data_IF_361000226406
#
_entry.id   IF_361000226406
#
_cell.length_a   1.000
_cell.length_b   1.000
_cell.length_c   1.000
_cell.angle_alpha   90.00
_cell.angle_beta   90.00
_cell.angle_gamma   90.00
#
_symmetry.space_group_name_H-M   'P 1'
#
loop_
_entity.id
_entity.type
_entity.pdbx_description
1 polymer ?
#
# COMPACT_ATOMS: atom_id res chain seq x y z
N UNK A 1 14.45 3.16 -70.50
CA UNK A 1 13.26 1.47 -70.18
C UNK A 1 14.50 0.72 -68.96
N UNK A 2 14.67 1.00 -67.61
CA UNK A 2 15.67 -0.13 -66.29
C UNK A 2 15.44 0.27 -65.31
N UNK A 3 14.66 0.20 -64.72
CA UNK A 3 14.41 -0.08 -63.29
C UNK A 3 15.58 -0.50 -62.58
N UNK A 4 15.94 0.90 -61.09
CA UNK A 4 16.78 0.10 -60.43
C UNK A 4 16.16 -0.69 -58.87
N UNK A 5 16.59 -2.03 -58.83
CA UNK A 5 15.92 -2.79 -57.91
C UNK A 5 16.14 -2.11 -55.99
N UNK A 6 15.53 -2.94 -55.57
CA UNK A 6 15.65 -2.26 -54.16
C UNK A 6 16.17 -3.36 -53.21
N UNK A 7 17.78 -2.74 -52.76
CA UNK A 7 18.63 -3.58 -52.05
C UNK A 7 18.46 -3.14 -50.55
N UNK A 8 17.80 -4.03 -49.86
CA UNK A 8 18.26 -4.10 -48.29
C UNK A 8 18.51 -3.21 -47.68
N UNK A 9 16.85 -2.85 -46.36
CA UNK A 9 17.25 -2.24 -44.98
C UNK A 9 17.60 -3.30 -44.40
N UNK A 10 18.88 -2.92 -43.79
CA UNK A 10 19.81 -3.31 -42.90
C UNK A 10 19.00 -3.34 -41.28
N UNK A 11 18.80 -4.02 -40.49
CA UNK A 11 17.90 -3.60 -39.61
C UNK A 11 19.06 -2.90 -38.48
N UNK A 12 18.85 -1.80 -37.98
CA UNK A 12 19.08 -0.69 -37.41
C UNK A 12 19.47 -1.60 -35.71
N UNK A 13 20.21 -0.58 -35.45
CA UNK A 13 20.98 -1.59 -33.76
C UNK A 13 19.62 -1.46 -32.80
N UNK A 14 20.14 -2.72 -32.05
CA UNK A 14 18.95 -3.04 -30.74
C UNK A 14 18.80 -1.49 -29.89
N UNK A 15 17.76 -0.88 -30.41
CA UNK A 15 17.18 0.10 -29.19
C UNK A 15 17.42 0.00 -27.83
N UNK A 16 17.96 0.78 -26.87
CA UNK A 16 17.56 0.65 -25.29
C UNK A 16 16.68 0.13 -24.47
N UNK A 17 15.65 -0.07 -25.47
CA UNK A 17 14.16 -0.55 -24.81
C UNK A 17 14.40 -2.28 -24.80
N UNK A 18 14.81 -3.02 -26.04
CA UNK A 18 14.86 -4.03 -26.46
C UNK A 18 15.97 -4.49 -25.17
N UNK A 19 17.09 -3.77 -25.08
CA UNK A 19 18.09 -4.57 -24.27
C UNK A 19 17.35 -4.41 -22.72
N UNK A 20 16.88 -3.62 -22.28
CA UNK A 20 16.03 -3.47 -21.28
C UNK A 20 15.15 -4.67 -20.45
N UNK A 21 14.76 -4.88 -21.28
CA UNK A 21 13.44 -5.74 -21.79
C UNK A 21 14.27 -7.20 -21.67
N UNK A 22 14.96 -7.71 -22.29
CA UNK A 22 15.95 -8.62 -22.20
C UNK A 22 16.54 -8.48 -20.87
N UNK A 23 16.96 -7.95 -20.50
CA UNK A 23 17.93 -7.83 -18.95
C UNK A 23 16.83 -8.28 -18.19
N UNK A 24 15.65 -7.70 -17.77
CA UNK A 24 14.34 -8.15 -17.17
C UNK A 24 14.10 -9.57 -17.37
N UNK A 25 13.90 -10.44 -18.30
CA UNK A 25 13.45 -11.41 -18.83
C UNK A 25 14.67 -12.89 -18.26
N UNK A 26 15.76 -11.98 -19.45
CA UNK A 26 16.99 -13.34 -18.11
C UNK A 26 17.15 -13.08 -17.20
N UNK A 27 16.81 -12.04 -16.07
CA UNK A 27 16.08 -11.50 -14.46
C UNK A 27 15.65 -12.95 -14.00
N UNK A 28 14.21 -12.62 -14.86
CA UNK A 28 12.87 -13.81 -14.45
C UNK A 28 13.50 -15.29 -15.08
N UNK A 29 14.00 -15.36 -15.65
CA UNK A 29 14.42 -16.99 -16.40
C UNK A 29 15.62 -17.36 -14.63
N UNK A 30 16.59 -16.42 -14.34
CA UNK A 30 17.53 -16.46 -13.89
C UNK A 30 16.50 -16.85 -12.24
N UNK A 31 15.35 -16.29 -11.45
CA UNK A 31 14.54 -16.46 -10.89
C UNK A 31 13.91 -17.63 -10.77
N UNK A 32 13.17 -18.22 -11.39
CA UNK A 32 12.88 -19.52 -11.83
C UNK A 32 13.87 -20.24 -11.84
N UNK A 33 15.06 -20.70 -12.40
CA UNK A 33 15.78 -21.22 -11.76
C UNK A 33 16.42 -21.46 -10.43
N UNK A 34 16.25 -20.54 -9.72
CA UNK A 34 16.51 -20.14 -8.49
C UNK A 34 15.82 -21.21 -8.00
N UNK A 35 14.36 -20.79 -7.93
CA UNK A 35 13.26 -21.38 -7.33
C UNK A 35 12.90 -22.76 -7.69
N UNK A 36 13.03 -23.38 -8.58
CA UNK A 36 13.28 -25.01 -9.21
C UNK A 36 14.29 -25.88 -8.02
N UNK A 37 15.70 -24.81 -8.06
CA UNK A 37 16.52 -25.48 -7.37
C UNK A 37 16.07 -25.28 -6.10
N UNK A 38 15.61 -24.86 -5.52
CA UNK A 38 15.16 -24.74 -3.97
C UNK A 38 14.15 -25.82 -3.66
N UNK A 39 13.05 -25.46 -4.68
CA UNK A 39 12.22 -26.73 -4.69
C UNK A 39 12.68 -28.24 -4.30
N UNK A 40 13.95 -28.05 -5.59
CA UNK A 40 14.47 -29.67 -5.41
C UNK A 40 15.13 -30.07 -4.05
N UNK A 41 15.92 -28.86 -3.62
CA UNK A 41 16.90 -29.48 -2.50
C UNK A 41 15.80 -29.66 -1.22
N UNK A 42 14.56 -28.79 -1.11
CA UNK A 42 13.06 -29.49 -0.32
C UNK A 42 13.25 -30.43 -0.64
N UNK A 43 12.43 -30.93 -2.21
CA UNK A 43 12.11 -32.14 -1.76
C UNK A 43 13.64 -33.40 -1.55
N UNK A 44 14.45 -33.40 -1.72
CA UNK A 44 15.48 -33.98 -1.50
C UNK A 44 15.77 -34.41 0.09
N UNK A 45 15.92 -32.99 1.05
CA UNK A 45 15.82 -32.92 2.02
C UNK A 45 14.67 -33.35 3.12
N UNK A 46 13.45 -33.72 1.69
CA UNK A 46 11.77 -34.05 2.36
C UNK A 46 11.68 -35.58 2.62
N UNK A 47 12.98 -36.22 1.39
CA UNK A 47 13.06 -37.51 1.24
C UNK A 47 14.03 -38.13 1.96
N UNK A 48 14.66 -37.34 2.68
CA UNK A 48 15.80 -38.05 3.65
C UNK A 48 15.60 -37.83 5.35
N UNK A 49 14.54 -37.47 5.68
CA UNK A 49 13.59 -37.55 6.73
C UNK A 49 12.89 -38.96 7.47
N UNK A 50 13.66 -39.76 8.49
CA UNK A 50 13.09 -40.81 9.30
C UNK A 50 11.55 -40.25 9.73
N UNK A 51 10.83 -41.09 9.55
CA UNK A 51 9.44 -40.76 10.06
C UNK A 51 9.34 -41.16 11.10
N UNK A 52 9.38 -40.69 12.68
CA UNK A 52 9.04 -41.15 14.12
C UNK A 52 7.91 -39.78 13.91
N UNK A 53 6.97 -39.71 14.72
CA UNK A 53 5.97 -38.91 15.42
C UNK A 53 6.63 -38.42 16.82
N UNK A 54 7.28 -37.26 17.02
CA UNK A 54 7.44 -36.90 18.32
C UNK A 54 6.90 -35.27 18.40
N UNK A 55 5.84 -35.58 19.71
CA UNK A 55 5.05 -34.96 20.20
C UNK A 55 5.91 -33.89 20.58
N UNK A 56 5.91 -32.25 19.97
CA UNK A 56 6.45 -31.12 20.69
C UNK A 56 5.35 -30.29 21.45
N UNK A 57 5.26 -30.08 22.51
CA UNK A 57 4.23 -28.97 23.56
C UNK A 57 4.79 -28.16 23.49
N UNK A 58 4.27 -26.97 22.60
CA UNK A 58 4.76 -25.70 23.02
C UNK A 58 3.87 -25.04 24.05
N UNK A 59 4.59 -24.83 25.15
CA UNK A 59 3.94 -24.44 26.05
C UNK A 59 3.14 -22.56 25.59
N UNK A 60 1.90 -22.77 25.95
CA UNK A 60 1.30 -21.49 26.13
C UNK A 60 1.80 -20.26 26.81
N UNK A 61 2.33 -19.40 26.47
CA UNK A 61 2.56 -18.54 27.61
C UNK A 61 1.30 -17.48 27.66
N UNK A 62 0.38 -17.16 28.45
CA UNK A 62 -0.50 -16.40 28.72
C UNK A 62 0.35 -14.88 28.32
N UNK A 63 -0.67 -14.32 27.59
CA UNK A 63 0.15 -12.53 27.60
C UNK A 63 -0.68 -11.85 27.89
N UNK A 64 -1.24 -11.32 29.33
CA UNK A 64 -2.15 -10.51 29.61
C UNK A 64 -1.47 -9.23 29.63
N UNK A 65 -2.18 -8.63 28.61
CA UNK A 65 -2.24 -7.23 28.37
C UNK A 65 -1.91 -5.96 29.60
N UNK A 66 -0.95 -6.10 30.08
CA UNK A 66 -0.82 -5.34 31.05
C UNK A 66 -0.49 -3.19 30.55
N UNK A 67 -1.02 -2.52 31.33
CA UNK A 67 -0.72 -1.29 30.58
C UNK A 67 0.45 -1.10 31.32
N UNK A 68 1.83 -0.45 30.59
CA UNK A 68 2.85 0.14 30.54
C UNK A 68 2.31 1.77 31.03
N UNK A 69 2.40 2.29 32.05
CA UNK A 69 2.65 3.80 32.53
C UNK A 69 3.88 3.92 32.37
N UNK A 70 4.71 4.83 31.34
CA UNK A 70 6.18 5.35 32.05
C UNK A 70 6.04 6.00 32.72
N UNK A 71 6.63 5.69 34.24
CA UNK A 71 7.35 6.79 34.98
C UNK A 71 8.32 7.56 34.81
N UNK A 72 8.46 8.45 35.11
CA UNK A 72 10.07 8.70 34.73
C UNK A 72 10.05 9.32 36.18
N UNK A 73 11.84 9.23 36.26
CA UNK A 73 12.39 9.64 37.60
C UNK A 73 13.24 10.53 37.75
N UNK A 74 13.68 11.50 38.35
CA UNK A 74 14.80 12.13 38.68
C UNK A 74 16.03 11.47 38.72
N UNK A 75 17.12 12.28 38.68
CA UNK A 75 18.29 11.31 38.65
C UNK A 75 18.75 10.91 40.31
N UNK A 76 17.70 11.53 41.40
CA UNK A 76 17.96 11.00 42.69
C UNK A 76 16.57 9.69 42.67
N UNK A 77 15.91 9.13 41.95
CA UNK A 77 15.64 8.22 41.77
C UNK A 77 14.06 8.49 42.82
N UNK A 78 13.63 10.07 42.72
CA UNK A 78 11.72 9.96 43.84
C UNK A 78 11.25 9.82 42.57
N UNK A 79 9.93 9.34 42.51
CA UNK A 79 8.42 9.73 42.07
C UNK A 79 8.02 11.07 42.14
N UNK A 80 7.85 11.34 40.54
CA UNK A 80 7.47 12.80 40.74
C UNK A 80 5.42 12.73 40.78
N UNK A 81 5.17 11.64 40.68
CA UNK A 81 3.54 11.76 40.90
C UNK A 81 3.38 10.91 41.93
N UNK A 82 3.31 10.95 43.82
CA UNK A 82 2.55 10.43 44.66
C UNK A 82 2.25 11.79 45.74
N UNK A 83 0.86 11.77 45.49
CA UNK A 83 0.44 12.86 45.84
C UNK A 83 -0.01 12.06 47.84
N UNK A 84 1.19 11.77 48.14
CA UNK A 84 0.92 11.41 49.94
C UNK A 84 2.25 12.06 50.62
N UNK A 85 1.97 13.16 51.60
CA UNK A 85 2.29 13.30 52.68
C UNK A 85 2.15 14.64 53.34
N UNK A 86 1.54 14.15 54.57
CA UNK A 86 0.76 14.92 55.19
C UNK A 86 2.59 15.59 56.25
N UNK A 87 2.53 16.84 56.16
CA UNK A 87 3.52 17.48 57.43
C UNK A 87 3.13 18.75 57.35
N UNK A 88 2.86 19.30 58.42
CA UNK A 88 2.12 21.20 58.67
C UNK A 88 3.36 21.76 59.10
N UNK A 89 4.10 22.88 58.19
CA UNK A 89 4.25 23.85 58.92
C UNK A 89 4.52 24.41 57.41
N UNK A 90 3.59 25.63 57.56
CA UNK A 90 3.43 27.09 56.55
C UNK A 90 3.38 28.43 57.43
N UNK A 91 4.63 28.83 57.74
CA UNK A 91 3.95 30.12 58.40
C UNK A 91 3.16 30.86 57.80
N UNK A 92 1.58 31.40 58.25
CA UNK A 92 1.07 32.48 58.15
C UNK A 92 1.86 34.13 57.62
N UNK A 93 1.41 33.98 56.44
CA UNK A 93 1.65 35.68 55.84
C UNK A 93 0.23 35.95 55.56
N UNK A 94 0.71 37.61 56.28
CA UNK A 94 -0.32 37.98 56.50
C UNK A 94 -0.93 39.08 55.18
N UNK A 95 -2.33 39.16 55.01
CA UNK A 95 -2.76 39.38 53.64
C UNK A 95 -2.92 40.75 53.22
N UNK A 96 -1.66 41.92 53.44
CA UNK A 96 -1.82 43.19 53.33
C UNK A 96 -0.04 43.93 53.50
N UNK A 97 0.64 43.69 51.98
CA UNK A 97 1.19 44.17 51.09
C UNK A 97 1.11 43.81 49.88
N UNK A 98 1.91 45.31 49.24
CA UNK A 98 2.51 44.99 47.56
C UNK A 98 0.90 44.45 46.47
N UNK A 99 0.12 45.85 46.36
CA UNK A 99 0.00 46.65 45.63
C UNK A 99 1.16 46.85 44.89
N UNK A 100 1.19 47.00 43.08
CA UNK A 100 2.49 46.87 42.19
C UNK A 100 3.31 46.28 41.97
N UNK A 101 3.23 45.22 41.67
CA UNK A 101 4.37 45.04 40.98
C UNK A 101 4.02 44.33 39.70
N UNK A 102 3.95 44.93 38.32
CA UNK A 102 3.93 44.61 36.78
C UNK A 102 3.19 43.18 36.55
N UNK A 103 2.52 43.42 35.56
CA UNK A 103 1.91 41.89 34.92
C UNK A 103 2.88 41.20 33.90
N UNK A 104 3.69 40.56 34.65
CA UNK A 104 4.26 39.43 33.98
C UNK A 104 3.22 38.77 33.41
N UNK A 105 3.04 38.69 32.50
CA UNK A 105 1.72 37.75 31.69
C UNK A 105 3.74 36.52 31.18
N UNK A 106 3.73 34.97 31.16
CA UNK A 106 4.29 34.55 30.71
C UNK A 106 3.57 34.27 29.25
N UNK A 107 3.85 35.07 28.71
CA UNK A 107 3.23 34.53 26.94
C UNK A 107 3.72 33.02 27.10
N UNK A 108 2.60 32.11 27.53
CA UNK A 108 2.84 31.13 27.62
C UNK A 108 2.83 30.91 26.09
N UNK A 109 3.82 30.62 25.57
CA UNK A 109 4.30 30.05 23.98
C UNK A 109 2.94 28.59 23.81
N UNK A 110 2.22 28.99 23.71
CA UNK A 110 1.28 27.77 23.35
C UNK A 110 1.39 27.68 22.15
N UNK A 111 2.39 27.13 21.38
CA UNK A 111 2.54 25.97 20.54
C UNK A 111 0.97 25.62 20.11
N UNK A 112 -0.37 26.03 19.18
CA UNK A 112 -1.08 25.07 18.81
C UNK A 112 -0.73 24.00 17.91
N UNK A 113 -0.24 23.25 18.71
CA UNK A 113 0.78 21.87 18.16
C UNK A 113 -0.67 20.51 17.78
N UNK A 114 -1.50 21.06 17.70
CA UNK A 114 -2.84 20.11 17.16
C UNK A 114 -3.47 20.20 15.81
N UNK A 115 -2.10 20.32 14.96
CA UNK A 115 -2.04 20.33 13.15
C UNK A 115 -2.26 18.88 13.28
N UNK A 116 -3.29 17.81 13.31
CA UNK A 116 -3.45 16.39 12.64
C UNK A 116 -2.89 16.58 11.68
N UNK A 117 -1.38 16.19 11.19
CA UNK A 117 -0.97 16.21 9.82
C UNK A 117 -1.79 15.11 9.13
N UNK A 118 -2.71 15.14 8.21
CA UNK A 118 -3.37 14.08 7.82
C UNK A 118 -2.33 13.61 6.93
N UNK A 119 -2.16 12.46 6.71
CA UNK A 119 -1.19 11.97 5.83
C UNK A 119 -1.95 10.44 4.94
N UNK A 120 -2.95 11.12 4.01
CA UNK A 120 -3.64 10.19 3.36
C UNK A 120 -2.68 8.79 2.78
N UNK A 121 -1.31 8.44 2.23
CA UNK A 121 -0.80 7.58 2.14
C UNK A 121 -0.11 6.80 2.92
N UNK A 122 -0.39 7.13 4.61
CA UNK A 122 -0.01 6.45 5.12
C UNK A 122 -1.16 5.33 5.74
N UNK A 123 -2.44 6.27 5.43
CA UNK A 123 -3.63 5.39 5.52
C UNK A 123 -3.74 4.07 4.64
N UNK A 124 -3.71 4.34 3.20
CA UNK A 124 -3.59 3.30 2.38
C UNK A 124 -2.69 2.51 2.46
N UNK A 125 -1.10 2.72 2.79
CA UNK A 125 0.00 2.00 3.32
C UNK A 125 -0.39 1.13 4.56
N UNK A 126 -1.09 1.59 5.52
CA UNK A 126 -1.42 0.77 6.51
C UNK A 126 -2.21 -0.81 6.31
N UNK A 127 -3.44 -0.18 5.59
CA UNK A 127 -4.61 -0.74 5.44
C UNK A 127 -3.82 -1.92 4.14
N UNK A 128 -3.46 -1.41 3.28
CA UNK A 128 -2.57 -2.43 2.46
C UNK A 128 -1.94 -3.33 2.77
N UNK A 129 -0.92 -2.93 3.89
CA UNK A 129 0.00 -4.09 4.95
C UNK A 129 -0.64 -4.75 5.77
N UNK A 130 -2.13 -4.38 6.40
CA UNK A 130 -2.94 -5.41 7.19
C UNK A 130 -3.66 -6.48 6.25
N UNK A 131 -4.15 -5.43 4.86
CA UNK A 131 -4.62 -6.62 3.85
C UNK A 131 -3.47 -8.10 3.33
N UNK A 132 -2.71 -7.75 3.18
CA UNK A 132 -1.31 -8.14 2.76
C UNK A 132 -0.67 -9.07 3.81
N UNK A 133 -1.29 -8.93 5.06
CA UNK A 133 -0.75 -10.16 6.23
C UNK A 133 -1.97 -11.14 6.26
N UNK A 134 -3.38 -10.42 6.30
CA UNK A 134 -4.56 -11.25 5.58
C UNK A 134 -4.47 -12.26 5.02
N UNK A 135 -3.64 -11.57 3.82
CA UNK A 135 -3.89 -12.83 2.75
C UNK A 135 -2.48 -13.41 2.50
N UNK A 136 -1.68 -13.07 3.32
CA UNK A 136 -0.45 -14.04 3.58
C UNK A 136 0.85 -13.78 2.30
N UNK A 137 0.07 -12.29 1.99
CA UNK A 137 1.38 -11.97 0.80
C UNK A 137 2.13 -10.64 1.70
N UNK A 138 2.51 -10.35 2.65
CA UNK A 138 3.41 -9.52 3.19
C UNK A 138 4.83 -9.34 3.04
N UNK A 139 5.33 -10.66 2.44
CA UNK A 139 6.83 -10.81 1.87
C UNK A 139 6.99 -10.67 0.77
N UNK A 140 6.15 -10.69 0.06
CA UNK A 140 6.06 -11.04 -1.85
C UNK A 140 5.81 -9.81 -2.19
N UNK A 141 4.39 -8.70 -1.83
CA UNK A 141 4.22 -7.93 -1.76
C UNK A 141 4.77 -6.94 -2.94
N UNK A 142 5.94 -6.63 -2.64
CA UNK A 142 6.77 -5.60 -3.03
C UNK A 142 7.99 -6.33 -3.86
N UNK A 143 7.83 -7.53 -4.26
CA UNK A 143 8.51 -8.22 -5.76
C UNK A 143 7.99 -8.31 -6.67
N UNK A 144 8.66 -7.22 -7.54
CA UNK A 144 7.78 -6.73 -8.66
C UNK A 144 7.77 -8.20 -10.15
N UNK A 145 8.36 -9.21 -9.40
CA UNK A 145 8.49 -10.34 -10.21
C UNK A 145 7.61 -11.50 -9.88
N UNK A 146 7.29 -11.30 -8.72
CA UNK A 146 6.03 -12.06 -7.99
C UNK A 146 5.41 -12.25 -8.90
N UNK A 147 4.58 -13.86 -8.95
CA UNK A 147 3.38 -13.90 -9.76
C UNK A 147 2.32 -15.36 -8.74
N UNK A 148 1.23 -15.31 -8.20
CA UNK A 148 0.32 -16.10 -7.76
C UNK A 148 -0.77 -16.55 -8.01
N UNK A 149 -1.16 -17.39 -7.05
CA UNK A 149 -2.99 -17.88 -7.61
C UNK A 149 -3.48 -17.53 -5.48
N UNK A 150 -4.37 -16.95 -5.83
CA UNK A 150 -5.14 -16.92 -4.59
C UNK A 150 -5.18 -18.71 -3.83
N UNK A 151 -5.09 -18.98 -3.05
CA UNK A 151 -5.71 -20.19 -2.50
C UNK A 151 -6.80 -20.43 -2.28
N UNK A 152 -7.74 -21.52 -2.60
CA UNK A 152 -9.36 -21.43 -2.52
C UNK A 152 -9.38 -22.10 -0.81
N UNK A 153 -9.09 -21.55 0.26
CA UNK A 153 -9.30 -22.09 1.47
C UNK A 153 -10.13 -21.23 2.02
N UNK A 154 -11.16 -22.18 2.55
CA UNK A 154 -12.65 -21.40 2.88
C UNK A 154 -12.29 -20.75 4.44
N UNK A 155 -11.25 -21.36 5.07
CA UNK A 155 -11.22 -20.27 6.36
C UNK A 155 -10.52 -19.30 5.71
N UNK A 156 -9.19 -19.16 4.85
CA UNK A 156 -9.00 -17.95 4.35
C UNK A 156 -10.31 -16.61 4.05
N UNK A 157 -11.10 -17.32 3.76
CA UNK A 157 -12.17 -17.18 2.95
C UNK A 157 -13.11 -16.09 3.97
N UNK A 158 -13.10 -16.98 5.06
CA UNK A 158 -14.03 -16.27 6.00
C UNK A 158 -13.77 -15.36 6.81
N UNK A 159 -12.59 -15.56 6.83
CA UNK A 159 -11.52 -13.76 7.84
C UNK A 159 -11.83 -13.00 7.03
N UNK A 160 -11.78 -12.18 5.58
CA UNK A 160 -12.22 -11.43 5.14
C UNK A 160 -12.82 -10.74 4.36
N UNK A 161 -12.88 -9.29 4.65
CA UNK A 161 -13.95 -8.34 4.75
C UNK A 161 -14.57 -8.78 3.25
N UNK A 162 -16.00 -8.16 3.28
CA UNK A 162 -16.77 -8.47 1.74
C UNK A 162 -16.53 -8.28 0.62
N UNK A 163 -15.91 -6.91 0.63
CA UNK A 163 -15.12 -6.42 0.17
C UNK A 163 -13.87 -6.96 -1.39
N UNK A 164 -13.56 -8.00 -0.15
CA UNK A 164 -12.22 -8.69 -0.34
C UNK A 164 -11.92 -10.02 -0.80
N UNK A 165 -13.42 -10.32 -0.36
CA UNK A 165 -13.77 -11.58 -1.10
C UNK A 165 -13.10 -12.02 -2.38
N UNK A 166 -12.36 -13.30 -2.86
CA UNK A 166 -11.63 -13.82 -3.76
C UNK A 166 -12.70 -13.90 -4.67
N UNK A 167 -12.45 -12.86 -5.89
CA UNK A 167 -12.66 -13.10 -7.44
C UNK A 167 -12.47 -14.28 -8.62
N UNK A 168 -13.39 -14.80 -9.52
CA UNK A 168 -12.57 -16.10 -10.12
C UNK A 168 -11.07 -15.49 -10.81
N UNK A 169 -10.79 -14.22 -11.19
CA UNK A 169 -9.53 -14.07 -11.75
C UNK A 169 -8.48 -14.38 -10.82
N UNK A 170 -8.65 -14.33 -9.53
CA UNK A 170 -7.45 -14.79 -8.47
C UNK A 170 -6.82 -16.28 -8.47
N UNK A 171 -8.50 -16.74 -8.66
CA UNK A 171 -8.01 -18.34 -8.49
C UNK A 171 -7.06 -18.78 -9.77
N UNK A 172 -7.82 -18.62 -10.76
CA UNK A 172 -7.56 -19.05 -12.19
C UNK A 172 -6.35 -18.05 -12.90
N UNK A 173 -5.88 -17.08 -12.72
CA UNK A 173 -4.90 -16.43 -13.62
C UNK A 173 -3.71 -16.01 -12.31
N UNK A 174 -2.55 -16.08 -12.94
CA UNK A 174 -1.59 -16.28 -12.29
C UNK A 174 -1.09 -14.48 -12.18
N UNK A 175 -1.52 -13.85 -11.20
CA UNK A 175 -1.07 -12.73 -10.92
C UNK A 175 -0.08 -11.81 -9.95
N UNK A 176 0.23 -10.56 -9.51
CA UNK A 176 0.78 -9.90 -8.68
C UNK A 176 -0.33 -9.77 -7.48
N UNK A 177 0.43 -10.22 -5.90
CA UNK A 177 -0.54 -10.00 -5.59
C UNK A 177 -0.84 -8.60 -4.73
N UNK A 178 -0.72 -7.36 -5.22
CA UNK A 178 -0.31 -6.06 -5.22
C UNK A 178 -1.69 -5.75 -5.81
N UNK A 179 -2.57 -6.91 -6.70
CA UNK A 179 -3.38 -6.51 -7.43
C UNK A 179 -5.04 -6.98 -6.47
N UNK A 180 -4.40 -7.67 -5.35
CA UNK A 180 -5.48 -8.41 -4.22
C UNK A 180 -5.47 -7.25 -2.93
N UNK A 181 -4.66 -6.13 -3.20
CA UNK A 181 -5.29 -5.55 -2.20
C UNK A 181 -6.06 -4.56 -2.15
N UNK A 182 -6.95 -4.13 -3.57
CA UNK A 182 -7.62 -3.71 -4.12
C UNK A 182 -8.83 -3.87 -3.67
N UNK A 183 -9.57 -2.95 -3.27
CA UNK A 183 -11.07 -3.40 -2.27
C UNK A 183 -12.08 -3.50 -3.79
N UNK A 184 -12.06 -3.20 -4.60
CA UNK A 184 -13.34 -3.42 -5.92
C UNK A 184 -12.84 -4.72 -6.51
N UNK A 185 -14.14 -5.81 -6.45
CA UNK A 185 -13.76 -7.14 -7.06
C UNK A 185 -13.78 -6.74 -8.47
N UNK A 186 -14.73 -6.27 -9.48
CA UNK A 186 -14.31 -5.56 -10.64
C UNK A 186 -13.25 -5.69 -10.91
N UNK A 187 -12.24 -4.19 -10.11
CA UNK A 187 -11.47 -3.51 -10.65
C UNK A 187 -10.33 -4.59 -10.91
N UNK A 188 -10.46 -5.56 -9.29
CA UNK A 188 -9.23 -6.37 -9.36
C UNK A 188 -9.30 -7.47 -10.42
N UNK A 189 -10.25 -7.98 -10.96
CA UNK A 189 -10.85 -8.59 -12.26
C UNK A 189 -9.93 -8.38 -13.38
N UNK A 190 -10.42 -7.28 -13.55
CA UNK A 190 -10.11 -6.74 -15.27
C UNK A 190 -8.75 -6.16 -15.15
N UNK A 191 -7.76 -5.60 -14.18
CA UNK A 191 -6.33 -5.64 -14.05
C UNK A 191 -5.79 -6.96 -13.61
N UNK A 192 -6.12 -8.13 -13.13
CA UNK A 192 -5.56 -9.40 -13.11
C UNK A 192 -5.71 -9.67 -14.90
N UNK A 193 -6.95 -9.87 -15.54
CA UNK A 193 -7.03 -10.37 -16.63
C UNK A 193 -6.12 -9.58 -17.40
N UNK A 194 -6.00 -8.19 -17.62
CA UNK A 194 -5.21 -6.95 -18.45
C UNK A 194 -3.73 -7.28 -18.32
N UNK A 195 -3.13 -7.85 -17.23
CA UNK A 195 -1.26 -8.06 -16.84
C UNK A 195 -1.26 -9.09 -17.83
N UNK A 196 -2.10 -10.49 -17.43
CA UNK A 196 -2.31 -11.74 -17.64
C UNK A 196 -1.92 -11.58 -19.57
N UNK A 197 -2.38 -10.47 -20.25
CA UNK A 197 -2.72 -10.49 -21.48
C UNK A 197 -1.32 -10.02 -21.97
N UNK A 198 -0.69 -10.29 -23.61
CA UNK A 198 0.17 -9.58 -24.01
C UNK A 198 0.51 -8.13 -23.84
N UNK A 199 1.78 -7.65 -24.07
CA UNK A 199 1.81 -6.46 -23.30
C UNK A 199 1.07 -5.12 -24.84
N UNK A 200 1.28 -5.74 -26.21
CA UNK A 200 0.86 -5.03 -27.66
C UNK A 200 -0.87 -4.74 -27.06
N UNK A 201 -1.50 -5.57 -26.47
CA UNK A 201 -3.21 -5.72 -26.68
C UNK A 201 -2.86 -4.88 -24.96
N UNK A 202 -2.54 -4.19 -24.80
CA UNK A 202 -2.75 -3.63 -23.32
C UNK A 202 -2.89 -1.72 -23.66
N UNK A 203 -4.01 -1.11 -22.92
CA UNK A 203 -4.10 0.40 -23.10
C UNK A 203 -2.46 1.04 -22.73
N UNK A 204 -2.58 2.14 -23.78
CA UNK A 204 -0.70 2.44 -23.64
C UNK A 204 -0.11 2.84 -22.17
N UNK A 205 -0.84 3.03 -21.09
CA UNK A 205 -0.36 3.19 -19.88
C UNK A 205 0.16 1.59 -19.22
N UNK A 206 -0.67 0.29 -19.67
CA UNK A 206 -0.49 -0.73 -19.01
C UNK A 206 0.43 -1.42 -19.87
N UNK A 207 1.30 -1.09 -21.30
CA UNK A 207 1.96 -1.67 -21.75
C UNK A 207 3.78 -1.45 -21.27
N UNK A 208 3.80 -0.74 -20.57
CA UNK A 208 5.17 -1.11 -20.20
C UNK A 208 5.45 -2.11 -18.95
N UNK A 209 6.65 -2.41 -18.77
CA UNK A 209 7.07 -3.43 -18.10
C UNK A 209 7.17 -3.36 -16.83
N UNK A 210 6.84 -1.90 -16.72
CA UNK A 210 7.01 -1.49 -15.53
C UNK A 210 5.72 -1.33 -14.58
N UNK A 211 5.13 -1.05 -15.82
CA UNK A 211 3.27 -0.45 -15.64
C UNK A 211 2.82 -1.05 -14.17
N UNK A 212 2.44 -2.28 -13.73
CA UNK A 212 2.70 -2.79 -12.58
C UNK A 212 3.11 -1.33 -11.22
N UNK A 213 4.33 -1.30 -11.52
CA UNK A 213 5.15 -0.26 -10.53
C UNK A 213 4.92 1.18 -10.65
N UNK A 214 4.44 1.16 -11.96
CA UNK A 214 3.77 2.34 -12.09
C UNK A 214 2.22 3.04 -11.77
N UNK A 215 1.33 1.77 -11.56
CA UNK A 215 0.16 1.69 -10.65
C UNK A 215 0.21 2.06 -9.61
N UNK A 216 1.57 1.26 -8.33
CA UNK A 216 1.57 1.54 -7.14
C UNK A 216 1.95 3.32 -7.27
N UNK A 217 2.85 3.49 -7.82
CA UNK A 217 3.00 5.08 -7.92
C UNK A 217 1.94 6.01 -7.82
N UNK A 218 1.75 5.72 -8.99
CA UNK A 218 0.41 6.39 -8.97
C UNK A 218 -0.76 6.68 -8.26
N UNK A 219 -1.21 4.84 -7.47
CA UNK A 219 -2.08 4.82 -6.27
C UNK A 219 -1.56 5.40 -4.65
N UNK A 220 -0.43 6.01 -4.73
CA UNK A 220 0.35 6.73 -3.59
C UNK A 220 0.42 7.95 -3.46
N UNK A 221 0.28 8.22 -4.76
CA UNK A 221 0.62 9.60 -4.99
C UNK A 221 0.33 10.76 -3.87
N UNK A 222 0.77 11.79 -3.08
CA UNK A 222 0.38 12.40 -2.08
C UNK A 222 -1.09 13.43 -2.20
N UNK A 223 -0.80 13.61 -3.77
CA UNK A 223 -2.26 14.82 -4.23
C UNK A 223 -3.27 14.33 -4.76
N UNK A 224 -3.20 13.47 -5.86
CA UNK A 224 -3.94 12.79 -6.20
C UNK A 224 -4.41 11.59 -6.35
N UNK A 225 -3.23 10.56 -5.35
CA UNK A 225 -3.55 9.34 -5.45
C UNK A 225 -5.44 8.42 -5.18
N UNK A 226 -4.85 7.37 -4.82
CA UNK A 226 -5.66 6.82 -3.66
C UNK A 226 -6.11 7.34 -2.24
N UNK A 227 -7.20 7.35 -2.07
CA UNK A 227 -7.29 7.92 -0.08
C UNK A 227 -8.38 7.17 0.42
N UNK A 228 -8.43 6.55 1.57
CA UNK A 228 -9.07 6.26 2.51
C UNK A 228 -9.58 6.95 3.41
N UNK A 229 -11.40 7.19 3.28
CA UNK A 229 -11.55 8.21 3.89
C UNK A 229 -12.47 7.27 5.27
N UNK A 230 -12.18 8.15 6.57
CA UNK A 230 -12.46 7.27 7.83
C UNK A 230 -11.29 6.90 8.35
N UNK A 231 -11.84 5.67 8.99
CA UNK A 231 -10.96 4.77 10.01
C UNK A 231 -10.77 3.32 9.24
N UNK A 232 -12.38 2.79 8.38
CA UNK A 232 -12.54 1.70 8.03
C UNK A 232 -11.97 1.60 6.14
N UNK A 233 -10.52 0.99 5.73
CA UNK A 233 -9.82 0.78 4.69
C UNK A 233 -10.32 -0.37 4.00
N UNK A 234 -11.10 -1.42 4.74
CA UNK A 234 -11.47 -2.78 4.90
C UNK A 234 -12.95 -2.45 3.70
N UNK A 235 -13.52 -1.45 3.65
CA UNK A 235 -14.96 -1.16 2.93
C UNK A 235 -14.24 -0.26 1.96
N UNK A 236 -14.75 -0.95 0.52
CA UNK A 236 -14.82 -0.45 -0.98
C UNK A 236 -15.77 0.74 -0.90
N UNK A 237 -16.78 1.40 0.09
CA UNK A 237 -16.97 2.38 0.18
C UNK A 237 -16.27 3.83 0.97
N UNK A 238 -15.05 3.53 1.39
CA UNK A 238 -14.40 4.76 2.53
C UNK A 238 -13.24 4.61 1.37
N UNK A 239 -12.77 4.27 0.01
CA UNK A 239 -11.97 4.44 -0.78
C UNK A 239 -12.42 5.60 -1.76
N UNK A 240 -11.52 6.77 -2.33
CA UNK A 240 -11.82 7.55 -3.24
C UNK A 240 -10.66 7.45 -4.37
N UNK A 241 -10.74 7.17 -5.42
CA UNK A 241 -10.19 7.55 -6.52
C UNK A 241 -9.60 8.77 -7.22
N UNK A 242 -8.36 9.29 -7.11
CA UNK A 242 -7.57 10.72 -7.43
C UNK A 242 -7.67 10.68 -8.78
N UNK A 243 -7.09 12.16 -9.19
CA UNK A 243 -7.31 12.09 -10.77
C UNK A 243 -6.13 11.76 -11.19
N UNK A 244 -4.57 11.43 -10.24
CA UNK A 244 -3.14 10.97 -11.09
C UNK A 244 -3.96 9.60 -11.21
N UNK A 245 -4.30 8.91 -10.52
CA UNK A 245 -4.89 6.91 -10.79
C UNK A 245 -5.98 7.15 -11.97
N UNK A 246 -6.81 8.30 -12.27
CA UNK A 246 -8.05 8.28 -12.99
C UNK A 246 -7.11 8.27 -14.57
N UNK A 247 -6.40 9.71 -14.49
CA UNK A 247 -5.94 9.55 -15.64
C UNK A 247 -5.45 8.37 -16.54
N UNK A 248 -4.14 7.69 -15.76
CA UNK A 248 -3.77 6.55 -16.64
C UNK A 248 -4.84 5.03 -16.75
N UNK A 249 -5.53 5.26 -15.39
CA UNK A 249 -6.07 3.96 -14.97
C UNK A 249 -7.76 3.94 -15.14
N UNK A 250 -8.82 4.76 -16.21
CA UNK A 250 -10.07 5.22 -15.53
C UNK A 250 -10.46 3.82 -16.11
N UNK A 251 -10.06 2.97 -17.05
CA UNK A 251 -10.23 2.29 -17.89
C UNK A 251 -10.78 0.81 -16.81
N UNK A 252 -9.91 1.04 -15.64
CA UNK A 252 -10.60 -0.34 -14.71
C UNK A 252 -11.36 0.01 -13.52
N UNK A 253 -12.14 1.15 -14.01
CA UNK A 253 -12.88 1.53 -12.65
C UNK A 253 -14.46 1.27 -13.17
N UNK A 254 -15.48 1.08 -12.80
CA UNK A 254 -16.55 1.17 -13.19
C UNK A 254 -17.36 2.44 -12.94
N UNK A 255 -18.53 2.87 -13.23
CA UNK A 255 -19.14 4.17 -13.38
C UNK A 255 -19.52 4.49 -12.08
N UNK A 256 -19.81 3.46 -11.56
CA UNK A 256 -20.32 3.64 -9.47
C UNK A 256 -18.86 4.12 -8.95
N UNK A 257 -17.61 3.24 -9.37
CA UNK A 257 -16.47 3.80 -8.12
C UNK A 257 -16.19 5.54 -8.52
N UNK A 258 -16.86 5.82 -10.23
CA UNK A 258 -16.27 7.18 -10.44
C UNK A 258 -17.28 8.22 -10.03
N UNK A 259 -18.41 7.59 -9.52
CA UNK A 259 -19.88 8.64 -9.41
C UNK A 259 -19.19 8.30 -7.90
N UNK A 260 -18.93 7.80 -7.41
CA UNK A 260 -18.72 7.28 -5.76
C UNK A 260 -17.09 8.39 -5.47
N UNK A 261 -16.55 8.38 -5.88
CA UNK A 261 -15.29 8.98 -5.69
C UNK A 261 -15.41 10.41 -5.87
N UNK A 262 -16.27 10.98 -6.96
CA UNK A 262 -16.79 12.22 -6.76
C UNK A 262 -17.22 12.72 -6.52
N UNK A 263 -18.36 12.02 -5.64
CA UNK A 263 -19.39 12.38 -4.25
C UNK A 263 -18.24 12.87 -3.39
N UNK A 264 -17.12 12.26 -2.77
CA UNK A 264 -16.48 12.37 -1.60
C UNK A 264 -15.52 13.67 -2.01
N UNK A 265 -14.95 13.67 -3.48
CA UNK A 265 -14.13 15.22 -4.05
C UNK A 265 -15.13 16.11 -3.72
N UNK A 266 -15.95 16.14 -4.33
CA UNK A 266 -17.51 17.06 -3.47
C UNK A 266 -17.69 17.43 -2.63
N UNK A 267 -17.32 17.22 -1.02
CA UNK A 267 -16.95 16.86 -0.02
C UNK A 267 -15.94 17.47 0.41
N UNK A 268 -15.07 17.20 0.03
CA UNK A 268 -13.48 18.32 -0.08
C UNK A 268 -13.59 19.46 -0.70
N UNK A 269 -14.31 19.93 -1.77
CA UNK A 269 -14.30 21.07 -2.63
C UNK A 269 -13.48 20.67 -3.69
N UNK A 270 -13.02 19.83 -3.91
CA UNK A 270 -12.19 19.21 -5.50
C UNK A 270 -12.71 18.96 -6.47
N UNK A 271 -12.47 19.26 -7.43
CA UNK A 271 -13.10 19.01 -9.21
C UNK A 271 -13.69 17.39 -8.91
N UNK A 272 -14.25 17.27 -10.21
CA UNK A 272 -14.61 15.82 -10.17
C UNK A 272 -13.78 15.27 -10.81
N UNK A 273 -13.38 14.44 -11.30
CA UNK A 273 -12.54 13.22 -11.85
C UNK A 273 -12.79 13.50 -13.66
N UNK A 274 -11.63 14.32 -14.09
CA UNK A 274 -12.10 14.27 -15.61
C UNK A 274 -10.88 13.67 -16.91
N UNK A 275 -11.33 12.89 -17.86
CA UNK A 275 -10.50 12.27 -18.86
C UNK A 275 -9.79 13.84 -18.96
N UNK A 276 -8.60 14.32 -18.61
CA UNK A 276 -7.92 14.85 -19.29
C UNK A 276 -7.00 14.13 -20.81
N UNK A 277 -8.14 14.35 -22.16
CA UNK A 277 -7.45 13.76 -23.44
C UNK A 277 -6.00 14.66 -23.35
N UNK A 278 -5.07 13.94 -23.08
CA UNK A 278 -3.64 14.22 -24.04
C UNK A 278 -3.75 14.32 -25.32
N UNK A 279 -4.57 15.45 -25.47
CA UNK A 279 -4.61 16.59 -27.14
C UNK A 279 -4.00 17.70 -26.65
N UNK A 280 -3.00 18.02 -26.56
CA UNK A 280 -2.07 18.91 -26.61
C UNK A 280 -2.54 19.99 -27.82
N UNK A 281 -3.35 21.16 -27.77
CA UNK A 281 -3.80 21.98 -28.92
C UNK A 281 -2.48 21.91 -30.18
N UNK A 282 -2.42 21.17 -30.72
CA UNK A 282 -1.54 21.13 -32.19
C UNK A 282 -2.56 19.72 -32.70
N UNK A 283 -3.41 20.21 -33.62
CA UNK A 283 -4.25 19.63 -34.41
C UNK A 283 -4.75 20.64 -35.41
N UNK A 284 -3.73 21.13 -35.93
CA UNK A 284 -4.04 21.94 -37.63
C UNK A 284 -2.57 21.87 -37.84
N UNK A 285 -3.02 20.91 -39.25
CA UNK A 285 -2.17 21.15 -40.52
C UNK A 285 -2.28 20.30 -41.62
#
# INVERSE_FOLDING_TARGET
MADPDPETVVPSAIGPERKRVLGVLAQRRGARKRQQRQHQVQSDVVQQLPLTPSTLQWGSTDNSYGQSTSILFDENGSNLFNPQSDDPTIPFLDPQAAHDQQLFIPTTCQFSDDRILQTPVLKLVRTAMEMATRLGCETTIWDPTTSHLLPRDIATLANLPPDFHPVEAQIMVPHHPLLDILPWPQVRSKLILLFSMPAYLRPPAARDALALVKLVYDLEDESEGCRILGEDGFSAASWEVGQKVFTNWWWAFDREIIQHSNALRRVRGVQALTLEQAYGPNATN
#
